data_IF_753840161621
#
_entry.id   IF_753840161621
#
_cell.length_a   1.000
_cell.length_b   1.000
_cell.length_c   1.000
_cell.angle_alpha   90.00
_cell.angle_beta   90.00
_cell.angle_gamma   90.00
#
_symmetry.space_group_name_H-M   'P 1'
#
loop_
_entity.id
_entity.type
_entity.pdbx_description
1 polymer ?
#
# COMPACT_ATOMS: atom_id res chain seq x y z
N UNK A 1 5.61 23.81 2.10
CA UNK A 1 5.47 22.57 2.42
C UNK A 1 6.57 21.49 1.82
N UNK A 2 7.12 20.57 2.84
CA UNK A 2 8.33 19.97 1.57
C UNK A 2 7.97 18.87 0.47
N UNK A 3 8.52 18.50 -0.33
CA UNK A 3 8.27 17.64 -1.87
C UNK A 3 7.18 16.18 -0.88
N UNK A 4 7.86 15.98 0.14
CA UNK A 4 7.48 14.27 0.67
C UNK A 4 6.10 14.72 1.86
N UNK A 5 5.75 16.23 2.17
CA UNK A 5 4.97 16.41 2.85
C UNK A 5 3.54 16.86 1.62
N UNK A 6 3.94 17.20 0.64
CA UNK A 6 3.07 17.44 -0.29
C UNK A 6 2.45 16.27 -0.91
N UNK A 7 3.22 15.84 -1.01
CA UNK A 7 3.02 14.16 -1.67
C UNK A 7 2.38 13.54 -1.11
N UNK A 8 2.13 13.44 0.56
CA UNK A 8 1.35 12.70 1.19
C UNK A 8 -0.23 13.04 1.31
N UNK A 9 -0.32 15.11 1.70
CA UNK A 9 -1.07 15.33 1.44
C UNK A 9 -2.32 15.07 0.26
N UNK A 10 -1.54 15.01 -0.85
CA UNK A 10 -2.14 15.04 -2.46
C UNK A 10 -2.79 13.30 -2.15
N UNK A 11 -2.05 12.77 -1.69
CA UNK A 11 -2.56 11.15 -1.59
C UNK A 11 -3.63 10.90 -0.62
N UNK A 12 -3.72 11.63 0.25
CA UNK A 12 -4.64 11.44 1.48
C UNK A 12 -5.90 12.10 0.85
N UNK A 13 -5.86 13.33 0.34
CA UNK A 13 -6.90 14.17 -0.44
C UNK A 13 -7.31 12.89 -1.49
N UNK A 14 -6.86 12.65 -2.09
CA UNK A 14 -7.39 11.69 -3.47
C UNK A 14 -8.02 10.25 -2.68
N UNK A 15 -7.42 10.01 -2.01
CA UNK A 15 -8.18 8.72 -0.92
C UNK A 15 -8.83 9.12 -0.66
N UNK A 16 -9.12 10.28 -0.15
CA UNK A 16 -11.14 10.18 0.86
C UNK A 16 -11.63 10.96 0.10
N UNK A 17 -11.38 10.92 -1.66
CA UNK A 17 -12.43 11.77 -2.89
C UNK A 17 -12.92 10.07 -3.18
N UNK A 18 -12.08 9.29 -3.49
CA UNK A 18 -12.22 7.86 -4.05
C UNK A 18 -13.50 7.15 -2.59
N UNK A 19 -12.46 6.98 -1.74
CA UNK A 19 -13.66 6.52 -0.93
C UNK A 19 -15.05 6.93 -0.42
N UNK A 20 -15.04 8.23 -0.79
CA UNK A 20 -16.50 8.97 -0.48
C UNK A 20 -17.35 8.64 -1.78
N UNK A 21 -16.21 8.51 -2.91
CA UNK A 21 -16.99 8.22 -4.30
C UNK A 21 -17.70 6.72 -4.68
N UNK A 22 -16.82 5.61 -4.02
CA UNK A 22 -17.18 4.31 -3.35
C UNK A 22 -18.15 4.29 -2.83
N UNK A 23 -18.04 4.44 -1.49
CA UNK A 23 -19.67 5.11 -0.69
C UNK A 23 -20.65 5.14 -1.20
N UNK A 24 -21.00 5.80 -2.44
CA UNK A 24 -22.08 6.16 -2.76
C UNK A 24 -22.19 5.19 -4.55
N UNK A 25 -21.26 4.94 -4.85
CA UNK A 25 -21.52 3.76 -5.87
C UNK A 25 -22.54 2.33 -5.68
N UNK A 26 -23.43 2.17 -6.11
CA UNK A 26 -24.15 0.54 -6.56
C UNK A 26 -23.05 -0.13 -6.71
N UNK A 27 -23.98 -1.24 -5.89
CA UNK A 27 -23.22 -3.03 -6.38
C UNK A 27 -22.96 -2.80 -7.83
N UNK A 28 -24.32 -3.15 -8.57
CA UNK A 28 -24.01 -3.23 -10.05
C UNK A 28 -22.92 -2.51 -10.75
N UNK A 29 -22.50 -1.29 -10.34
CA UNK A 29 -21.70 -0.58 -11.14
C UNK A 29 -20.36 -1.02 -11.03
N UNK A 30 -19.48 -0.36 -11.50
CA UNK A 30 -18.10 -0.66 -11.64
C UNK A 30 -17.08 0.14 -10.35
N UNK A 31 -16.35 -0.39 -10.11
CA UNK A 31 -15.53 0.13 -8.53
C UNK A 31 -14.75 1.46 -8.93
N UNK A 32 -15.23 2.37 -7.93
CA UNK A 32 -14.83 4.05 -8.41
C UNK A 32 -12.69 3.57 -8.57
N UNK A 33 -12.51 2.57 -7.85
CA UNK A 33 -11.50 2.61 -8.05
C UNK A 33 -10.09 1.16 -8.41
N UNK A 34 -9.55 1.19 -9.45
CA UNK A 34 -8.74 -0.29 -9.55
C UNK A 34 -7.44 -0.17 -9.17
N UNK A 35 -7.35 -1.87 -8.49
CA UNK A 35 -5.90 -2.20 -8.06
C UNK A 35 -5.02 -1.32 -9.10
N UNK A 36 -4.90 -1.11 -9.99
CA UNK A 36 -3.58 -0.69 -10.89
C UNK A 36 -3.23 0.96 -10.34
N UNK A 37 -4.77 1.38 -10.17
CA UNK A 37 -4.28 2.85 -9.14
C UNK A 37 -3.75 3.05 -8.17
N UNK A 38 -4.15 2.10 -7.24
CA UNK A 38 -3.68 1.97 -6.28
C UNK A 38 -2.45 1.66 -5.98
N UNK A 39 -1.72 0.73 -6.42
CA UNK A 39 -0.68 0.78 -7.07
C UNK A 39 0.10 1.57 -7.71
N UNK A 40 -0.81 2.57 -8.20
CA UNK A 40 0.55 3.45 -8.92
C UNK A 40 0.80 4.75 -7.87
N UNK A 41 -0.56 4.58 -7.27
CA UNK A 41 -0.24 5.81 -5.61
C UNK A 41 0.77 5.60 -4.91
N UNK A 42 1.25 3.61 -4.28
CA UNK A 42 1.62 3.29 -3.46
C UNK A 42 3.47 3.55 -4.24
N UNK A 43 3.47 3.00 -5.63
CA UNK A 43 4.67 3.62 -6.16
C UNK A 43 5.57 5.03 -6.10
N UNK A 44 4.19 5.90 -6.29
CA UNK A 44 4.51 7.48 -6.22
C UNK A 44 4.95 7.44 -4.80
N UNK A 45 4.37 7.30 -3.51
CA UNK A 45 4.61 7.45 -2.40
C UNK A 45 6.01 6.49 -2.33
N UNK A 46 6.53 5.50 -2.61
CA UNK A 46 7.65 4.95 -2.35
C UNK A 46 8.92 5.79 -2.85
N UNK A 47 8.30 5.60 -4.19
CA UNK A 47 9.75 6.83 -5.20
C UNK A 47 10.11 7.71 -4.52
N UNK A 48 9.37 8.62 -3.51
CA UNK A 48 9.94 9.44 -3.05
C UNK A 48 10.42 9.22 -1.99
N UNK A 49 10.33 8.62 -0.79
CA UNK A 49 10.45 8.28 0.51
C UNK A 49 11.52 7.63 0.86
N UNK A 50 11.65 6.31 -0.01
CA UNK A 50 12.52 5.38 -0.23
C UNK A 50 14.36 6.04 -0.18
N UNK A 51 14.28 7.06 -0.97
CA UNK A 51 15.67 7.35 -1.08
C UNK A 51 16.26 8.68 -0.32
N UNK A 52 14.88 8.62 0.95
CA UNK A 52 15.21 9.81 1.76
C UNK A 52 14.95 8.82 3.07
N UNK A 53 14.73 7.48 3.22
CA UNK A 53 14.99 6.82 4.34
C UNK A 53 15.81 5.82 4.08
N UNK A 54 16.15 5.26 3.05
CA UNK A 54 17.60 4.73 2.40
C UNK A 54 18.83 5.43 2.05
N UNK A 55 19.05 6.86 2.94
CA UNK A 55 20.32 7.53 2.28
C UNK A 55 21.29 6.87 3.19
N UNK A 56 22.56 6.19 2.45
CA UNK A 56 23.53 5.70 3.11
C UNK A 56 24.21 6.91 4.29
N UNK A 57 24.80 5.98 5.46
CA UNK A 57 24.95 6.79 6.18
C UNK A 57 26.34 7.26 5.75
N UNK A 58 26.25 8.84 6.24
CA UNK A 58 27.44 9.83 5.95
C UNK A 58 28.79 9.19 6.52
N UNK A 59 29.38 9.04 4.94
CA UNK A 59 30.72 8.33 5.54
C UNK A 59 31.55 9.34 6.75
N UNK A 60 31.20 9.30 8.21
CA UNK A 60 31.99 10.57 8.39
C UNK A 60 33.51 10.08 8.50
N UNK A 61 34.84 10.85 7.78
CA UNK A 61 35.74 10.49 7.52
C UNK A 61 36.64 10.55 8.87
N UNK A 62 36.26 8.93 9.23
CA UNK A 62 36.80 8.68 10.76
C UNK A 62 38.52 8.22 10.39
N UNK A 63 39.23 8.89 10.53
CA UNK A 63 41.13 9.09 10.37
C UNK A 63 41.35 7.47 10.03
N UNK A 64 42.02 7.67 8.79
CA UNK A 64 42.33 6.51 8.43
C UNK A 64 42.84 4.97 8.93
N UNK A 65 42.56 4.16 8.82
CA UNK A 65 42.52 2.39 9.63
C UNK A 65 42.06 1.77 8.35
N UNK A 66 43.68 1.06 7.91
CA UNK A 66 43.45 0.10 6.64
C UNK A 66 42.73 -1.08 6.35
N UNK A 67 42.21 -1.76 5.37
CA UNK A 67 41.30 -2.79 5.04
C UNK A 67 41.94 -3.87 5.07
N UNK A 68 41.33 -5.33 4.67
CA UNK A 68 40.50 -5.90 4.08
C UNK A 68 40.07 -7.13 4.72
N UNK A 69 39.14 -8.32 3.77
CA UNK A 69 38.07 -8.07 3.07
C UNK A 69 36.88 -8.88 3.36
N UNK A 70 35.83 -8.56 2.49
CA UNK A 70 34.28 -9.35 1.63
C UNK A 70 33.34 -10.36 3.04
N UNK A 71 32.64 -9.66 2.25
CA UNK A 71 31.37 -10.85 2.27
C UNK A 71 29.80 -9.75 1.50
N UNK A 72 29.50 -9.92 0.26
CA UNK A 72 28.60 -10.52 -0.42
C UNK A 72 27.32 -9.36 -0.74
N UNK A 73 27.29 -8.80 -1.52
CA UNK A 73 26.10 -8.35 -1.71
C UNK A 73 24.75 -9.69 -2.39
N UNK A 74 23.98 -9.77 -1.70
CA UNK A 74 22.97 -11.04 -1.98
C UNK A 74 21.40 -10.50 -1.84
N UNK A 75 20.98 -9.39 -2.81
CA UNK A 75 19.51 -9.74 -2.74
C UNK A 75 18.59 -9.11 -1.92
N UNK A 76 17.58 -7.84 -2.60
CA UNK A 76 16.73 -7.51 -2.11
C UNK A 76 15.28 -7.24 -2.88
N UNK A 77 15.48 -7.42 -4.00
CA UNK A 77 14.76 -6.96 -5.41
C UNK A 77 13.35 -7.92 -5.19
N UNK A 78 13.76 -9.15 -4.82
CA UNK A 78 12.54 -10.43 -4.83
C UNK A 78 11.68 -9.75 -3.19
N UNK A 79 11.65 -9.29 -2.52
CA UNK A 79 11.08 -9.54 -1.34
C UNK A 79 9.57 -8.35 -1.28
N UNK A 80 9.76 -7.17 -2.08
CA UNK A 80 8.67 -6.20 -2.41
C UNK A 80 7.52 -6.79 -3.45
N UNK A 81 7.97 -7.54 -4.43
CA UNK A 81 6.90 -8.03 -5.22
C UNK A 81 5.83 -9.22 -4.71
N UNK A 82 6.86 -10.07 -3.84
CA UNK A 82 5.97 -10.88 -2.87
C UNK A 82 4.74 -10.55 -2.03
N UNK A 83 5.46 -9.14 -1.30
CA UNK A 83 4.79 -8.75 -0.03
C UNK A 83 2.92 -8.01 -0.97
N UNK A 84 3.52 -7.09 -2.43
CA UNK A 84 2.11 -6.66 -2.99
C UNK A 84 1.60 -7.64 -3.81
N UNK A 85 2.27 -9.23 -3.64
CA UNK A 85 1.44 -10.22 -3.77
C UNK A 85 0.44 -11.08 -2.75
N UNK A 86 0.62 -10.55 -1.31
CA UNK A 86 0.42 -11.17 -0.47
C UNK A 86 -0.86 -10.82 0.54
N UNK A 87 -0.67 -8.94 0.02
CA UNK A 87 -1.83 -8.23 0.47
C UNK A 87 -3.22 -8.51 -0.60
N UNK A 88 -3.22 -9.19 -1.56
CA UNK A 88 -3.99 -9.74 -2.83
C UNK A 88 -4.80 -11.50 -2.38
N UNK A 89 -4.49 -11.69 -1.22
CA UNK A 89 -5.22 -12.96 -0.82
C UNK A 89 -5.73 -12.57 0.14
N UNK A 90 -5.22 -12.12 1.13
CA UNK A 90 -6.37 -11.26 2.44
C UNK A 90 -7.62 -11.12 2.29
N UNK A 91 -8.14 -10.89 0.98
CA UNK A 91 -9.39 -10.34 0.89
C UNK A 91 -10.27 -10.87 0.15
N UNK A 92 -10.09 -12.72 0.96
CA UNK A 92 -11.21 -13.49 0.75
C UNK A 92 -12.30 -12.99 1.30
N UNK A 93 -13.17 -12.34 0.59
CA UNK A 93 -14.83 -12.19 0.51
C UNK A 93 -15.16 -11.77 1.74
N UNK A 94 -16.16 -10.40 1.33
CA UNK A 94 -17.37 -10.09 2.02
C UNK A 94 -17.82 -10.90 3.30
N UNK A 95 -17.93 -10.82 4.44
CA UNK A 95 -19.01 -10.95 5.68
C UNK A 95 -20.06 -10.41 5.65
N UNK A 96 -21.09 -11.22 4.37
CA UNK A 96 -22.16 -11.36 4.54
C UNK A 96 -22.60 -12.06 5.69
N UNK A 97 -22.76 -11.07 6.53
CA UNK A 97 -23.58 -11.87 8.04
C UNK A 97 -24.67 -11.77 7.82
N UNK A 98 -25.37 -12.99 7.02
CA UNK A 98 -26.65 -13.93 7.41
C UNK A 98 -26.76 -13.89 8.88
N UNK A 99 -27.82 -13.16 9.92
CA UNK A 99 -28.06 -12.66 10.98
C UNK A 99 -29.28 -13.95 10.55
N UNK A 100 -29.45 -15.42 10.53
CA UNK A 100 -30.38 -16.25 10.44
C UNK A 100 -31.05 -16.42 11.86
N UNK A 101 -32.04 -15.13 11.75
CA UNK A 101 -33.76 -15.17 12.16
C UNK A 101 -34.40 -16.21 11.27
N UNK A 102 -34.97 -17.25 11.87
CA UNK A 102 -35.64 -17.89 11.58
C UNK A 102 -37.21 -17.13 11.26
N UNK A 103 -37.22 -16.89 10.34
CA UNK A 103 -38.57 -15.95 10.13
C UNK A 103 -39.63 -17.19 9.69
N UNK A 104 -40.52 -17.31 10.82
CA UNK A 104 -41.88 -18.30 10.26
C UNK A 104 -42.46 -17.41 9.55
N UNK A 105 -42.46 -17.62 7.90
CA UNK A 105 -43.78 -17.85 7.08
C UNK A 105 -44.93 -18.19 7.44
N UNK A 106 -46.08 -18.17 8.61
CA UNK A 106 -47.36 -18.52 8.75
C UNK A 106 -47.43 -17.81 7.72
N UNK A 107 -48.29 -19.03 6.45
CA UNK A 107 -49.29 -18.80 5.18
C UNK A 107 -50.51 -18.61 6.02
N UNK A 108 -51.33 -17.61 6.70
CA UNK A 108 -52.97 -17.87 6.84
C UNK A 108 -53.44 -17.90 5.37
#
# INVERSE_FOLDING_TARGET
MNKVEKCINDTTEWLNNIINIQAKQNLDQDPAVRVNEIRRKLREIHGLCDPIVNQPKPQIDSPKQEAPPDASLINKTEELEEEIKNIETTQQNGDCHMNESPVSMDLD
#
